data_IF_716258860015
#
_entry.id   IF_716258860015
#
_cell.length_a   1.000
_cell.length_b   1.000
_cell.length_c   1.000
_cell.angle_alpha   90.00
_cell.angle_beta   90.00
_cell.angle_gamma   90.00
#
_symmetry.space_group_name_H-M   'P 1'
#
loop_
_entity.id
_entity.type
_entity.pdbx_description
1 polymer ?
#
# COMPACT_ATOMS: atom_id res chain seq x y z
N UNK A 1 25.37 -66.23 25.69
CA UNK A 1 25.48 -67.81 24.73
C UNK A 1 24.50 -68.68 25.43
N UNK A 2 23.80 -68.96 24.64
CA UNK A 2 22.89 -70.64 24.69
C UNK A 2 21.42 -70.08 23.55
N UNK A 3 20.95 -71.21 23.31
CA UNK A 3 20.76 -71.49 22.24
C UNK A 3 18.41 -71.96 22.39
N UNK A 4 17.44 -71.51 21.38
CA UNK A 4 16.88 -72.68 21.04
C UNK A 4 15.20 -72.68 21.45
N UNK A 5 14.66 -71.76 20.90
CA UNK A 5 13.64 -72.21 20.27
C UNK A 5 12.54 -73.09 20.59
N UNK A 6 10.92 -72.85 20.59
CA UNK A 6 9.93 -73.79 20.63
C UNK A 6 9.07 -73.26 19.43
N UNK A 7 8.47 -74.44 19.19
CA UNK A 7 7.32 -74.33 17.91
C UNK A 7 6.42 -74.94 18.17
N UNK A 8 5.65 -73.62 18.03
CA UNK A 8 3.78 -73.72 18.03
C UNK A 8 3.14 -73.87 16.62
N UNK A 9 2.07 -74.88 16.66
CA UNK A 9 1.46 -75.71 15.59
C UNK A 9 0.57 -75.01 15.22
N UNK A 10 0.46 -74.98 14.08
CA UNK A 10 -0.69 -74.85 12.95
C UNK A 10 -1.95 -75.12 13.74
N UNK A 11 -3.19 -73.83 13.55
CA UNK A 11 -4.58 -74.16 13.40
C UNK A 11 -5.03 -73.44 12.66
N UNK A 12 -5.31 -73.87 11.70
CA UNK A 12 -6.46 -73.20 10.41
C UNK A 12 -7.94 -72.72 10.77
N UNK A 13 -8.40 -71.49 10.67
CA UNK A 13 -9.72 -71.24 10.77
C UNK A 13 -9.48 -70.18 9.56
N UNK A 14 -11.08 -71.02 8.93
CA UNK A 14 -11.25 -70.46 7.76
C UNK A 14 -11.92 -69.15 7.74
N UNK A 15 -11.74 -68.40 6.64
CA UNK A 15 -12.28 -66.64 6.33
C UNK A 15 -12.95 -67.16 5.29
N UNK A 16 -14.49 -66.33 5.35
CA UNK A 16 -15.24 -66.43 4.14
C UNK A 16 -14.96 -64.78 3.68
N UNK A 17 -14.38 -65.12 1.94
CA UNK A 17 -14.33 -64.49 0.98
C UNK A 17 -15.32 -63.14 1.28
N UNK A 18 -15.21 -61.86 1.25
CA UNK A 18 -15.67 -60.86 1.06
C UNK A 18 -15.04 -59.88 -0.26
N UNK A 19 -15.55 -60.25 -1.04
CA UNK A 19 -14.98 -59.28 -2.35
C UNK A 19 -15.94 -58.32 -2.30
N UNK A 20 -15.09 -57.00 -1.63
CA UNK A 20 -15.32 -55.42 -2.07
C UNK A 20 -14.78 -55.40 -3.26
N UNK A 21 -15.48 -54.73 -4.52
CA UNK A 21 -14.97 -54.40 -5.80
C UNK A 21 -15.17 -53.07 -5.27
N UNK A 22 -14.03 -52.45 -4.77
CA UNK A 22 -13.62 -50.75 -4.62
C UNK A 22 -13.64 -50.29 -6.53
N UNK A 23 -15.07 -49.88 -6.98
CA UNK A 23 -14.56 -49.25 -8.18
C UNK A 23 -13.81 -47.83 -7.76
N UNK A 24 -12.19 -47.75 -8.08
CA UNK A 24 -11.81 -46.68 -8.08
C UNK A 24 -12.28 -45.70 -9.16
N UNK A 25 -13.21 -44.90 -9.19
CA UNK A 25 -14.03 -43.46 -9.81
C UNK A 25 -12.55 -42.52 -10.06
N UNK A 26 -11.59 -43.17 -11.01
CA UNK A 26 -10.67 -42.08 -10.94
C UNK A 26 -11.20 -40.97 -11.78
N UNK A 27 -12.14 -40.18 -10.78
CA UNK A 27 -12.04 -38.93 -11.50
C UNK A 27 -10.79 -38.07 -12.28
N UNK A 28 -10.62 -38.13 -13.64
CA UNK A 28 -10.00 -37.04 -14.14
C UNK A 28 -10.44 -35.31 -14.06
N UNK A 29 -10.31 -35.30 -12.98
CA UNK A 29 -10.35 -33.68 -12.89
C UNK A 29 -9.45 -32.72 -14.15
N UNK A 30 -10.18 -32.60 -14.91
CA UNK A 30 -10.02 -32.01 -16.66
C UNK A 30 -9.05 -30.30 -15.46
N UNK A 31 -7.92 -30.43 -16.05
CA UNK A 31 -6.76 -29.22 -15.60
C UNK A 31 -7.80 -27.93 -15.89
N UNK A 32 -7.95 -27.24 -14.67
CA UNK A 32 -9.05 -25.60 -14.83
C UNK A 32 -8.37 -25.06 -16.06
N UNK A 33 -9.18 -24.56 -17.13
CA UNK A 33 -8.43 -23.65 -18.28
C UNK A 33 -7.39 -22.85 -17.70
N UNK A 34 -6.63 -23.15 -18.08
CA UNK A 34 -5.35 -22.36 -18.11
C UNK A 34 -6.03 -20.87 -18.69
N UNK A 35 -5.89 -19.91 -18.13
CA UNK A 35 -6.32 -18.57 -18.80
C UNK A 35 -4.66 -17.97 -19.82
N UNK A 36 -4.85 -18.31 -20.85
CA UNK A 36 -4.30 -18.04 -21.63
C UNK A 36 -3.74 -16.49 -21.65
N UNK A 37 -2.28 -16.21 -21.53
CA UNK A 37 -1.90 -15.38 -21.35
C UNK A 37 -1.78 -14.18 -22.32
N UNK A 38 -2.14 -13.35 -22.42
CA UNK A 38 -2.30 -12.25 -23.42
C UNK A 38 -1.19 -11.46 -22.51
N UNK A 39 0.01 -11.02 -24.07
CA UNK A 39 1.05 -10.30 -23.33
C UNK A 39 0.66 -8.93 -23.47
N UNK A 40 1.09 -8.30 -22.67
CA UNK A 40 0.97 -6.52 -22.80
C UNK A 40 1.25 -6.22 -24.28
N UNK A 41 0.50 -4.80 -24.35
CA UNK A 41 0.91 -4.34 -25.94
C UNK A 41 1.63 -2.97 -25.29
N UNK A 42 2.54 -2.79 -26.28
CA UNK A 42 3.28 -1.78 -26.01
C UNK A 42 2.62 -0.48 -25.71
N UNK A 43 2.68 0.30 -25.07
CA UNK A 43 2.47 2.03 -24.91
C UNK A 43 1.84 2.61 -26.54
N UNK A 44 0.90 2.87 -26.67
CA UNK A 44 0.80 3.43 -28.29
C UNK A 44 1.68 4.56 -28.76
N UNK A 45 1.57 5.12 -27.38
CA UNK A 45 2.62 6.81 -27.18
C UNK A 45 3.60 6.90 -26.37
N UNK A 46 5.05 7.13 -26.81
CA UNK A 46 6.26 6.54 -25.37
C UNK A 46 6.78 8.10 -25.44
N UNK A 47 7.61 8.75 -24.08
CA UNK A 47 8.02 9.91 -23.60
C UNK A 47 9.39 9.67 -24.23
N UNK A 48 10.62 10.16 -24.98
CA UNK A 48 12.04 9.89 -25.47
C UNK A 48 11.91 10.73 -24.39
N UNK A 49 12.99 10.68 -23.37
CA UNK A 49 13.70 11.51 -22.26
C UNK A 49 15.16 11.92 -22.42
N UNK A 50 15.36 11.71 -23.80
CA UNK A 50 16.88 12.00 -24.13
C UNK A 50 17.24 12.08 -25.76
N UNK A 51 18.12 12.71 -26.05
CA UNK A 51 18.35 12.25 -27.82
C UNK A 51 18.30 10.84 -27.76
N UNK A 52 17.74 10.33 -28.99
CA UNK A 52 17.42 9.21 -29.14
C UNK A 52 17.98 8.65 -30.63
N UNK A 53 18.66 7.59 -30.59
CA UNK A 53 18.98 6.89 -32.60
C UNK A 53 18.12 6.18 -32.90
N UNK A 54 17.93 6.62 -34.03
CA UNK A 54 16.88 6.04 -34.58
C UNK A 54 17.61 5.42 -35.93
N UNK A 55 16.57 3.54 -36.05
CA UNK A 55 17.89 3.00 -37.21
C UNK A 55 16.60 2.12 -38.21
N UNK A 56 16.81 1.91 -39.26
CA UNK A 56 16.19 1.20 -40.43
C UNK A 56 15.70 -0.28 -39.87
N UNK A 57 16.94 -0.72 -39.14
CA UNK A 57 16.84 -2.22 -38.50
C UNK A 57 17.09 -2.89 -37.47
N UNK A 58 16.49 -3.30 -36.41
CA UNK A 58 17.11 -3.36 -35.39
C UNK A 58 18.74 -3.88 -35.34
N UNK A 59 19.41 -3.09 -35.64
CA UNK A 59 21.20 -3.61 -35.73
C UNK A 59 21.66 -2.23 -35.38
N UNK A 60 22.29 -2.79 -33.97
CA UNK A 60 23.08 -0.80 -33.23
C UNK A 60 24.49 -0.95 -34.41
N UNK A 61 25.38 -2.21 -34.47
CA UNK A 61 26.13 -1.82 -35.45
C UNK A 61 26.18 -0.76 -36.25
N UNK A 62 24.49 -0.74 -37.18
CA UNK A 62 24.86 0.19 -38.41
C UNK A 62 25.19 1.56 -37.91
N UNK A 63 24.92 2.90 -38.51
CA UNK A 63 25.56 3.97 -37.94
C UNK A 63 23.77 4.54 -38.21
N UNK A 64 22.97 5.39 -37.01
CA UNK A 64 22.20 5.72 -37.21
C UNK A 64 21.45 6.31 -38.33
N UNK A 65 20.54 6.26 -38.64
CA UNK A 65 19.52 6.84 -39.51
C UNK A 65 19.42 8.41 -39.49
N UNK A 66 19.03 8.56 -38.53
CA UNK A 66 18.72 9.80 -37.69
C UNK A 66 18.94 9.89 -36.14
N UNK A 67 18.38 11.09 -35.55
CA UNK A 67 18.16 11.29 -33.97
C UNK A 67 17.28 11.71 -34.09
N UNK A 68 16.09 11.52 -32.87
CA UNK A 68 14.83 12.34 -31.94
C UNK A 68 15.73 12.99 -30.98
N UNK A 69 15.67 14.26 -30.70
CA UNK A 69 15.78 15.05 -29.32
C UNK A 69 14.38 14.97 -28.02
N UNK A 70 14.35 14.89 -27.08
CA UNK A 70 13.08 14.32 -26.15
C UNK A 70 12.18 14.92 -26.44
N UNK A 71 10.81 14.31 -26.70
CA UNK A 71 9.43 14.28 -27.65
C UNK A 71 8.48 12.92 -27.49
N UNK A 72 7.42 13.22 -27.46
CA UNK A 72 6.84 12.15 -27.28
C UNK A 72 7.02 11.73 -28.73
N UNK A 73 6.07 10.08 -29.18
CA UNK A 73 6.32 9.60 -30.18
C UNK A 73 5.18 8.20 -30.32
N UNK A 74 5.01 7.77 -31.20
CA UNK A 74 3.73 6.96 -31.73
C UNK A 74 4.54 5.44 -31.70
N UNK A 75 4.15 4.91 -30.79
CA UNK A 75 4.83 3.28 -31.43
C UNK A 75 3.87 2.54 -32.44
N UNK A 76 4.46 1.61 -32.96
CA UNK A 76 3.58 0.88 -33.86
C UNK A 76 3.56 -0.79 -33.14
N UNK A 77 5.26 -1.05 -32.74
CA UNK A 77 5.25 -2.16 -32.46
C UNK A 77 6.72 -2.47 -31.62
N UNK A 78 6.57 -3.50 -30.98
CA UNK A 78 8.02 -3.84 -30.25
C UNK A 78 8.71 -5.48 -30.65
N UNK A 79 9.90 -5.25 -30.40
CA UNK A 79 10.39 -6.54 -30.24
C UNK A 79 9.46 -7.81 -29.96
N UNK A 80 9.77 -9.07 -30.44
CA UNK A 80 8.66 -10.03 -29.52
C UNK A 80 9.21 -9.97 -28.00
N UNK A 81 8.32 -10.66 -27.37
CA UNK A 81 8.87 -10.82 -25.88
C UNK A 81 9.39 -9.86 -25.02
N UNK A 82 9.30 -8.41 -25.86
CA UNK A 82 9.87 -7.04 -24.97
C UNK A 82 9.69 -7.26 -23.83
N UNK A 83 8.16 -7.54 -23.20
CA UNK A 83 7.55 -7.21 -21.86
C UNK A 83 8.35 -8.70 -20.76
N UNK A 84 9.58 -9.45 -21.38
CA UNK A 84 10.11 -10.08 -20.56
C UNK A 84 11.30 -10.15 -19.89
N UNK A 85 11.91 -8.66 -20.65
CA UNK A 85 12.60 -8.18 -20.31
C UNK A 85 13.12 -7.85 -18.98
N UNK A 86 14.25 -7.24 -18.47
CA UNK A 86 14.72 -7.31 -17.19
C UNK A 86 15.23 -5.70 -16.91
N UNK A 87 15.40 -5.25 -15.69
CA UNK A 87 15.84 -3.80 -15.51
C UNK A 87 17.19 -3.68 -16.21
N UNK A 88 17.40 -2.79 -17.10
CA UNK A 88 19.03 -2.76 -17.94
C UNK A 88 19.22 -3.19 -18.94
N UNK A 89 18.43 -4.13 -19.42
CA UNK A 89 18.14 -4.56 -20.35
C UNK A 89 17.19 -3.53 -21.68
N UNK A 90 17.98 -3.82 -22.74
CA UNK A 90 16.91 -3.18 -23.84
C UNK A 90 16.15 -3.81 -24.88
N UNK A 91 15.47 -2.67 -25.40
CA UNK A 91 14.22 -3.02 -26.45
C UNK A 91 13.89 -2.49 -27.84
N UNK A 92 13.99 -3.22 -28.51
CA UNK A 92 13.90 -2.61 -29.70
C UNK A 92 12.68 -2.18 -29.75
N UNK A 93 12.17 -1.14 -30.43
CA UNK A 93 10.47 -0.37 -30.57
C UNK A 93 10.69 0.02 -31.81
N UNK A 94 9.46 -0.06 -32.91
CA UNK A 94 9.17 0.40 -33.83
C UNK A 94 8.42 1.78 -33.75
N UNK A 95 8.83 2.84 -34.14
CA UNK A 95 7.67 4.21 -34.38
C UNK A 95 7.55 4.71 -35.15
N UNK A 96 6.66 5.41 -35.46
CA UNK A 96 5.95 5.76 -36.94
C UNK A 96 6.48 7.48 -36.64
N UNK A 97 7.50 7.65 -37.73
CA UNK A 97 7.30 9.21 -38.23
C UNK A 97 7.16 9.64 -39.52
N UNK A 98 6.75 11.27 -39.16
CA UNK A 98 5.82 11.63 -40.42
C UNK A 98 6.95 11.56 -41.74
N UNK A 99 8.18 11.71 -41.45
CA UNK A 99 9.67 11.81 -42.69
C UNK A 99 10.02 10.99 -43.21
N UNK A 100 10.41 9.76 -42.91
CA UNK A 100 11.15 8.88 -42.84
C UNK A 100 10.35 7.64 -42.77
N UNK A 101 9.25 7.68 -42.36
CA UNK A 101 8.11 6.35 -42.27
C UNK A 101 8.54 5.45 -40.88
N UNK A 102 8.80 4.39 -41.13
CA UNK A 102 8.55 3.61 -39.94
C UNK A 102 10.16 3.49 -39.08
N UNK A 103 10.45 3.57 -38.32
CA UNK A 103 12.14 3.36 -37.84
C UNK A 103 11.89 2.79 -36.71
N UNK A 104 12.91 2.11 -36.35
CA UNK A 104 13.71 1.47 -34.81
C UNK A 104 14.32 2.47 -34.29
N UNK A 105 14.08 2.16 -32.70
CA UNK A 105 14.59 3.13 -31.59
C UNK A 105 15.04 1.75 -30.24
N UNK A 106 16.25 2.15 -29.63
CA UNK A 106 16.36 1.10 -28.99
C UNK A 106 17.28 1.67 -27.38
N UNK A 107 15.85 0.98 -26.61
CA UNK A 107 15.32 1.77 -25.68
C UNK A 107 16.00 0.56 -24.15
N UNK A 108 16.29 1.64 -22.83
CA UNK A 108 16.48 0.72 -21.96
C UNK A 108 15.12 0.14 -21.50
N UNK A 109 15.01 -1.00 -21.05
CA UNK A 109 13.21 -1.16 -20.59
C UNK A 109 12.62 -0.80 -19.19
N UNK A 110 13.46 0.12 -18.66
CA UNK A 110 12.75 0.65 -17.21
C UNK A 110 12.99 2.40 -18.02
N UNK A 111 12.50 2.87 -19.50
CA UNK A 111 12.64 3.77 -19.81
C UNK A 111 11.52 4.04 -20.79
N UNK A 112 10.71 2.91 -21.19
CA UNK A 112 9.40 2.50 -21.46
C UNK A 112 8.02 3.27 -20.90
N UNK A 113 7.89 3.88 -21.71
CA UNK A 113 6.74 4.95 -21.06
C UNK A 113 6.70 6.18 -21.28
N UNK A 114 5.58 6.73 -20.73
CA UNK A 114 5.00 8.19 -20.92
C UNK A 114 4.66 8.61 -19.72
N UNK A 115 5.21 10.27 -20.57
CA UNK A 115 5.17 10.92 -19.01
C UNK A 115 4.06 11.89 -18.89
N UNK A 116 3.24 11.75 -18.05
CA UNK A 116 1.83 13.00 -17.87
C UNK A 116 2.13 13.59 -16.94
N UNK A 117 1.29 15.03 -17.82
CA UNK A 117 1.01 16.41 -16.35
C UNK A 117 0.49 15.81 -15.11
N UNK A 118 0.60 16.18 -14.38
CA UNK A 118 -0.02 15.76 -13.08
C UNK A 118 0.22 17.26 -12.24
N UNK A 119 -0.52 17.62 -10.86
CA UNK A 119 -0.45 18.91 -10.15
C UNK A 119 -1.01 18.33 -9.05
N UNK A 120 -0.08 17.87 -7.85
CA UNK A 120 -0.39 17.13 -6.91
C UNK A 120 0.95 17.51 -5.63
N UNK A 121 0.13 17.19 -4.71
CA UNK A 121 1.35 17.15 -3.56
C UNK A 121 1.69 15.98 -2.99
N UNK A 122 3.01 15.44 -3.00
CA UNK A 122 3.19 14.13 -2.44
C UNK A 122 4.00 14.36 -1.10
N UNK A 123 3.18 13.67 0.09
CA UNK A 123 4.20 13.04 1.27
C UNK A 123 5.23 12.51 0.97
N UNK A 124 6.92 12.38 1.04
CA UNK A 124 7.56 11.37 1.24
C UNK A 124 7.73 11.23 2.87
N UNK A 125 7.08 9.90 2.89
CA UNK A 125 7.31 10.08 4.26
C UNK A 125 8.75 9.53 4.79
N UNK A 126 10.06 8.44 4.12
CA UNK A 126 10.88 8.32 4.36
C UNK A 126 12.09 9.14 3.56
N UNK A 127 13.50 8.88 3.83
CA UNK A 127 14.36 9.19 3.18
C UNK A 127 14.42 8.67 1.46
N UNK A 128 14.34 10.24 0.38
CA UNK A 128 14.22 10.02 -1.05
C UNK A 128 15.27 10.54 -2.04
N UNK A 129 16.04 9.11 -2.52
CA UNK A 129 16.81 9.58 -3.36
C UNK A 129 15.99 10.35 -4.70
N UNK A 130 17.13 11.50 -5.16
CA UNK A 130 16.53 12.00 -6.24
C UNK A 130 17.31 11.26 -7.56
N UNK A 131 16.48 11.78 -8.83
CA UNK A 131 16.87 10.55 -10.00
C UNK A 131 17.16 11.90 -11.54
N UNK A 132 17.84 12.20 -12.10
CA UNK A 132 17.44 13.09 -13.25
C UNK A 132 16.64 12.31 -14.31
N UNK A 133 16.20 11.59 -14.62
CA UNK A 133 15.49 10.69 -15.38
C UNK A 133 14.57 10.00 -14.44
N UNK A 134 13.11 9.53 -14.59
CA UNK A 134 12.25 8.00 -13.84
C UNK A 134 13.04 6.37 -14.51
N UNK A 135 14.61 6.41 -14.38
CA UNK A 135 14.57 5.23 -14.23
C UNK A 135 15.75 5.22 -13.09
N UNK A 136 16.06 4.29 -12.78
CA UNK A 136 16.97 4.56 -11.32
C UNK A 136 17.83 4.31 -11.64
N UNK A 137 19.12 4.23 -13.12
CA UNK A 137 19.89 4.55 -13.63
C UNK A 137 20.47 5.57 -13.52
N UNK A 138 19.65 6.43 -13.58
CA UNK A 138 19.85 7.91 -12.97
C UNK A 138 20.09 8.38 -11.92
N UNK A 139 20.58 7.88 -10.71
CA UNK A 139 19.87 8.14 -9.61
C UNK A 139 21.42 9.45 -9.17
N UNK A 140 20.83 10.38 -8.38
CA UNK A 140 21.66 11.67 -8.10
C UNK A 140 22.78 11.09 -6.54
N UNK A 141 23.28 11.88 -5.89
CA UNK A 141 23.71 12.03 -4.61
C UNK A 141 22.78 12.51 -4.06
N UNK A 142 22.08 13.41 -4.10
CA UNK A 142 21.12 13.93 -3.65
C UNK A 142 19.97 13.26 -3.22
N UNK A 143 19.00 13.33 -1.57
CA UNK A 143 18.46 12.67 -0.73
C UNK A 143 17.76 13.68 0.05
N UNK A 144 16.18 13.48 -0.49
CA UNK A 144 14.98 14.62 0.64
C UNK A 144 14.95 13.57 2.22
N UNK A 145 15.01 14.43 2.68
CA UNK A 145 14.40 14.04 3.85
C UNK A 145 12.95 13.55 4.04
N UNK A 146 12.07 12.92 4.69
CA UNK A 146 10.67 13.45 4.90
C UNK A 146 10.04 14.32 4.82
N UNK A 147 9.12 14.86 3.70
CA UNK A 147 8.74 16.02 3.56
C UNK A 147 7.64 15.74 2.34
N UNK A 148 6.62 16.94 2.56
CA UNK A 148 5.87 17.24 1.53
C UNK A 148 6.36 17.92 0.14
N UNK A 149 6.15 17.68 -1.05
CA UNK A 149 6.67 18.22 -2.35
C UNK A 149 5.87 18.25 -3.60
N UNK A 150 5.74 19.24 -4.01
CA UNK A 150 5.04 19.67 -5.21
C UNK A 150 5.54 18.71 -6.79
N UNK A 151 4.31 17.77 -6.84
CA UNK A 151 4.74 17.12 -8.18
C UNK A 151 3.71 16.98 -9.34
N UNK A 152 4.86 17.58 -10.01
CA UNK A 152 4.16 18.55 -11.53
C UNK A 152 4.14 17.23 -13.03
N UNK A 153 4.39 15.73 -12.71
CA UNK A 153 4.77 14.93 -13.78
C UNK A 153 4.52 13.59 -12.96
N UNK A 154 4.16 12.93 -13.74
CA UNK A 154 3.78 10.91 -13.72
C UNK A 154 4.52 10.49 -14.63
N UNK A 155 5.45 9.69 -14.77
CA UNK A 155 5.61 7.94 -15.39
C UNK A 155 5.04 7.16 -15.42
N UNK A 156 4.45 6.80 -16.65
CA UNK A 156 3.43 5.87 -16.55
C UNK A 156 4.38 4.36 -17.11
N UNK A 157 4.62 3.58 -16.67
CA UNK A 157 5.54 2.47 -17.20
C UNK A 157 5.16 1.03 -17.05
N UNK A 158 4.80 0.30 -18.31
CA UNK A 158 4.28 -1.03 -18.51
C UNK A 158 5.28 -1.59 -17.74
N UNK A 159 6.59 -1.18 -17.07
CA UNK A 159 7.82 -2.32 -16.74
C UNK A 159 7.66 -1.93 -15.44
N UNK A 160 6.63 -0.89 -15.03
CA UNK A 160 6.50 -0.53 -13.15
C UNK A 160 5.48 -1.43 -12.74
N UNK A 161 5.55 -2.34 -11.99
CA UNK A 161 4.83 -3.40 -11.61
C UNK A 161 3.84 -2.78 -10.36
N UNK A 162 4.83 -1.60 -9.60
CA UNK A 162 4.19 -1.76 -7.92
C UNK A 162 4.00 -0.38 -7.94
N UNK A 163 4.61 0.82 -8.52
CA UNK A 163 4.76 2.11 -8.40
C UNK A 163 5.62 2.93 -9.24
N UNK A 164 4.75 4.16 -10.08
CA UNK A 164 5.11 4.62 -10.61
C UNK A 164 6.06 6.05 -10.09
N UNK A 165 6.94 6.62 -11.24
CA UNK A 165 7.31 7.51 -10.73
C UNK A 165 7.27 8.60 -10.74
N UNK A 166 7.45 9.59 -9.93
CA UNK A 166 6.89 11.26 -9.86
C UNK A 166 8.15 11.93 -10.24
N UNK A 167 8.23 13.46 -11.06
CA UNK A 167 8.97 14.33 -11.32
C UNK A 167 7.97 15.33 -10.20
N UNK A 168 9.45 15.87 -9.52
CA UNK A 168 8.57 16.76 -8.58
C UNK A 168 9.47 17.83 -8.31
N UNK A 169 9.04 18.86 -8.26
CA UNK A 169 9.64 20.57 -8.02
C UNK A 169 10.69 20.96 -6.83
N UNK A 170 11.83 20.86 -7.10
CA UNK A 170 13.19 21.03 -6.18
C UNK A 170 13.45 22.52 -6.86
N UNK A 171 13.74 23.03 -5.36
CA UNK A 171 14.52 24.89 -5.83
C UNK A 171 15.88 24.88 -6.10
N UNK A 172 16.45 23.85 -5.19
CA UNK A 172 18.10 23.79 -5.78
C UNK A 172 18.74 22.75 -7.02
N UNK A 173 18.21 22.06 -7.26
CA UNK A 173 18.73 21.14 -8.43
C UNK A 173 17.60 21.11 -9.72
N UNK A 174 16.33 22.01 -9.79
CA UNK A 174 14.97 22.34 -10.47
C UNK A 174 14.31 20.90 -10.39
N UNK A 175 13.60 20.60 -11.63
CA UNK A 175 12.67 19.51 -11.48
C UNK A 175 13.53 18.05 -11.22
N UNK A 176 13.17 17.36 -10.48
CA UNK A 176 13.90 15.72 -10.02
C UNK A 176 12.61 14.96 -9.72
N UNK A 177 13.00 13.43 -10.27
CA UNK A 177 12.43 12.19 -10.08
C UNK A 177 12.48 11.72 -8.84
N UNK A 178 11.29 11.49 -8.49
CA UNK A 178 11.63 10.26 -7.53
C UNK A 178 10.77 8.99 -8.14
N UNK A 179 12.02 7.80 -7.94
CA UNK A 179 11.67 6.49 -9.05
C UNK A 179 11.15 5.76 -7.93
N UNK A 180 9.92 4.83 -8.49
CA UNK A 180 9.66 3.59 -7.71
C UNK A 180 9.23 3.51 -6.52
N UNK A 181 9.27 4.67 -5.46
CA UNK A 181 8.85 4.52 -4.18
C UNK A 181 7.29 3.92 -3.42
N UNK A 182 7.51 3.40 -2.56
CA UNK A 182 6.19 2.78 -2.11
C UNK A 182 5.86 3.37 -1.11
N UNK A 183 6.79 4.09 -0.17
CA UNK A 183 6.27 4.75 1.08
C UNK A 183 5.33 6.53 0.45
N UNK A 184 4.72 6.52 -0.19
CA UNK A 184 4.04 8.11 -0.43
C UNK A 184 3.12 7.88 0.04
N UNK A 185 2.63 9.23 0.50
CA UNK A 185 0.98 9.83 -0.21
C UNK A 185 0.78 10.79 -0.81
N UNK A 186 -0.06 10.12 -1.87
CA UNK A 186 -0.64 11.32 -2.91
C UNK A 186 -1.75 11.15 -2.63
N UNK A 187 -1.90 13.12 -2.99
CA UNK A 187 -3.34 13.89 -3.12
C UNK A 187 -3.40 14.87 -1.81
N UNK A 188 -1.72 15.00 -1.55
CA UNK A 188 -1.93 15.75 -0.03
C UNK A 188 -2.42 16.90 -0.48
N UNK A 189 -3.38 17.68 0.82
CA UNK A 189 -4.19 19.02 0.70
C UNK A 189 -3.03 19.35 1.79
N UNK A 190 -2.61 20.67 1.24
CA UNK A 190 -2.09 21.91 1.51
C UNK A 190 -3.19 22.59 2.86
N UNK A 191 -2.91 22.84 4.32
CA UNK A 191 -3.68 23.31 4.92
C UNK A 191 -3.33 24.30 5.34
N UNK A 192 -2.18 24.59 6.27
CA UNK A 192 -1.45 25.16 6.97
C UNK A 192 -2.31 26.28 7.43
N UNK A 193 -3.29 25.78 8.76
CA UNK A 193 -3.84 26.47 9.15
C UNK A 193 -4.12 25.93 10.75
N UNK A 194 -4.25 26.93 12.02
CA UNK A 194 -4.67 26.05 12.92
C UNK A 194 -5.85 25.44 13.28
N UNK A 195 -5.52 24.48 14.31
CA UNK A 195 -6.62 23.26 14.50
C UNK A 195 -6.50 23.14 15.92
N UNK A 196 -8.19 22.84 16.64
CA UNK A 196 -8.33 22.80 18.22
C UNK A 196 -8.39 21.44 18.37
N UNK A 197 -7.71 20.57 18.95
CA UNK A 197 -7.87 19.35 19.72
C UNK A 197 -8.83 19.19 20.80
N UNK A 198 -9.77 19.07 20.90
CA UNK A 198 -10.60 19.04 22.37
C UNK A 198 -10.38 18.36 23.16
N UNK A 199 -9.90 16.54 23.17
CA UNK A 199 -10.22 15.62 23.49
C UNK A 199 -8.86 15.12 23.41
N UNK A 200 -8.24 14.26 24.12
CA UNK A 200 -7.29 13.19 24.15
C UNK A 200 -6.95 12.63 22.58
N UNK A 201 -6.51 12.83 21.78
CA UNK A 201 -6.29 12.56 20.88
C UNK A 201 -5.13 11.86 20.24
N UNK A 202 -5.00 10.16 20.04
CA UNK A 202 -4.11 9.20 19.18
C UNK A 202 -3.43 10.09 18.77
N UNK A 203 -1.67 10.00 19.22
CA UNK A 203 -0.74 10.72 18.89
C UNK A 203 0.18 9.52 17.64
N UNK A 204 0.12 9.65 16.47
CA UNK A 204 0.92 8.38 15.61
C UNK A 204 2.11 8.97 15.14
N UNK A 205 2.96 8.83 15.61
CA UNK A 205 4.16 8.91 15.52
C UNK A 205 4.89 8.73 13.72
N UNK A 206 4.12 7.71 13.11
CA UNK A 206 4.35 8.13 11.65
C UNK A 206 3.18 7.71 10.98
N UNK A 207 2.54 7.76 9.70
CA UNK A 207 1.17 7.95 9.34
C UNK A 207 0.73 6.55 9.57
N UNK A 208 1.01 5.44 9.72
CA UNK A 208 1.04 4.28 9.75
C UNK A 208 0.34 3.66 11.24
N UNK A 209 0.71 4.65 12.19
CA UNK A 209 0.57 3.82 13.82
C UNK A 209 -0.36 3.49 14.24
N UNK A 210 -1.88 4.19 13.66
CA UNK A 210 -2.76 3.51 14.24
C UNK A 210 -3.36 1.96 13.49
N UNK A 211 -2.88 1.60 12.42
CA UNK A 211 -2.66 0.21 12.10
C UNK A 211 -2.11 -0.63 12.37
N UNK A 212 -0.72 -0.05 13.39
CA UNK A 212 0.37 -0.98 13.84
C UNK A 212 0.05 -0.94 15.45
N UNK A 213 -0.88 -0.39 15.99
CA UNK A 213 -1.11 -0.81 17.24
C UNK A 213 -1.62 -2.51 17.29
N UNK A 214 -0.72 -3.21 18.83
CA UNK A 214 -1.04 -4.36 18.79
C UNK A 214 -1.30 -4.66 20.17
N UNK A 215 -1.28 -3.77 21.28
CA UNK A 215 -1.53 -3.52 22.50
C UNK A 215 -2.28 -2.39 22.96
N UNK A 216 -2.80 -1.81 23.37
CA UNK A 216 -3.56 -0.48 24.34
C UNK A 216 -2.48 -0.16 25.19
N UNK A 217 -1.36 -0.64 25.47
CA UNK A 217 -0.18 0.12 26.10
C UNK A 217 0.50 0.72 25.20
N UNK A 218 0.47 0.12 23.65
CA UNK A 218 1.31 1.39 22.97
C UNK A 218 0.72 2.56 22.72
N UNK A 219 -0.52 2.62 23.20
CA UNK A 219 -0.85 3.94 22.47
C UNK A 219 -0.69 5.02 23.44
N UNK A 220 0.03 5.87 22.49
CA UNK A 220 0.45 7.44 22.58
C UNK A 220 -0.80 8.41 22.46
N UNK A 221 -1.59 8.93 23.89
CA UNK A 221 -2.22 10.28 23.41
C UNK A 221 -1.33 11.28 23.81
N UNK A 222 -2.24 12.20 23.15
CA UNK A 222 -1.45 13.90 23.08
C UNK A 222 -2.91 14.43 23.71
N UNK A 223 -3.02 15.36 24.53
CA UNK A 223 -3.74 16.32 25.68
C UNK A 223 -4.75 17.24 24.68
N UNK A 224 -5.94 17.72 25.37
CA UNK A 224 -6.53 18.97 24.27
C UNK A 224 -5.95 20.01 24.14
N UNK A 225 -5.25 20.31 23.02
CA UNK A 225 -4.55 21.49 22.45
C UNK A 225 -4.67 22.50 21.42
N UNK A 226 -4.04 23.30 21.41
CA UNK A 226 -3.90 23.49 19.33
C UNK A 226 -2.76 23.44 19.15
N UNK A 227 -2.98 22.42 17.50
CA UNK A 227 -2.24 22.51 17.22
C UNK A 227 -2.07 23.23 15.45
N UNK A 228 -0.82 22.71 14.55
CA UNK A 228 -0.71 24.13 13.68
C UNK A 228 -0.96 22.87 12.26
N UNK A 229 -2.00 22.77 11.42
CA UNK A 229 -2.08 21.36 10.56
C UNK A 229 -1.21 22.02 8.82
N UNK A 230 -0.58 21.51 8.85
CA UNK A 230 0.31 21.73 7.64
C UNK A 230 -0.31 20.93 6.36
N UNK A 231 -0.88 19.64 6.69
CA UNK A 231 -1.59 18.92 5.51
C UNK A 231 -2.42 17.71 5.68
N UNK A 232 -3.10 17.43 5.10
CA UNK A 232 -4.08 16.08 5.09
C UNK A 232 -3.68 14.87 3.85
N UNK A 233 -4.32 14.01 4.12
CA UNK A 233 -4.68 13.15 3.24
C UNK A 233 -6.38 12.93 3.12
N UNK A 234 -6.54 12.51 2.02
CA UNK A 234 -7.64 12.47 1.68
C UNK A 234 -8.97 11.65 2.52
N UNK A 235 -8.22 10.61 3.54
CA UNK A 235 -9.10 10.17 4.22
C UNK A 235 -9.27 10.81 5.86
N UNK A 236 -8.69 12.04 5.68
CA UNK A 236 -8.67 12.60 6.92
C UNK A 236 -7.41 12.28 8.60
N UNK A 237 -6.29 11.82 7.56
CA UNK A 237 -5.32 11.88 8.43
C UNK A 237 -4.06 13.16 8.04
N UNK A 238 -4.22 14.02 9.37
CA UNK A 238 -3.47 15.33 9.41
C UNK A 238 -1.94 14.95 9.71
N UNK A 239 -0.94 15.89 9.08
CA UNK A 239 0.25 16.08 9.57
C UNK A 239 0.13 17.22 10.35
N UNK A 240 0.48 17.45 11.63
CA UNK A 240 0.51 18.57 12.45
C UNK A 240 2.22 19.21 13.53
N UNK A 241 1.95 20.32 13.18
CA UNK A 241 2.94 20.59 14.48
C UNK A 241 2.60 21.27 15.46
N UNK A 242 2.71 20.82 16.59
CA UNK A 242 2.84 21.25 18.36
C UNK A 242 3.27 22.43 18.62
N UNK A 243 2.96 23.54 19.51
CA UNK A 243 3.24 24.48 20.17
C UNK A 243 5.13 24.45 20.34
N UNK A 244 5.23 23.41 21.19
CA UNK A 244 7.14 23.26 20.92
C UNK A 244 7.80 22.85 20.08
N UNK A 245 7.12 22.86 18.74
CA UNK A 245 7.90 22.31 17.02
C UNK A 245 7.57 20.98 16.77
N UNK A 246 7.42 20.54 17.10
CA UNK A 246 7.46 18.76 17.14
C UNK A 246 6.04 18.90 16.32
N UNK A 247 6.53 17.62 15.21
CA UNK A 247 5.62 17.07 14.26
C UNK A 247 5.20 15.57 14.31
N UNK A 248 4.23 15.61 13.67
CA UNK A 248 3.51 13.81 14.49
C UNK A 248 2.32 14.70 13.24
N UNK A 249 1.80 12.95 12.65
CA UNK A 249 0.40 12.72 12.44
C UNK A 249 -0.19 12.54 13.41
N UNK A 250 -2.16 12.73 13.20
CA UNK A 250 -2.89 12.21 13.60
C UNK A 250 -4.27 12.20 12.69
N UNK A 251 -5.24 11.53 13.57
CA UNK A 251 -6.68 11.44 12.83
C UNK A 251 -7.61 12.28 14.19
N UNK A 252 -8.20 13.55 13.61
CA UNK A 252 -8.74 13.91 14.92
C UNK A 252 -10.30 12.93 15.17
N UNK A 253 -10.71 11.95 14.58
CA UNK A 253 -11.28 11.09 14.51
C UNK A 253 -11.33 10.28 15.73
N UNK A 254 -10.08 9.69 15.79
CA UNK A 254 -9.28 9.00 16.80
C UNK A 254 -8.68 9.83 18.20
N UNK A 255 -9.92 9.83 18.92
CA UNK A 255 -9.98 11.06 20.16
C UNK A 255 -11.07 10.19 21.00
N UNK A 256 -11.35 10.68 21.90
CA UNK A 256 -12.05 10.71 23.03
C UNK A 256 -13.03 11.63 22.44
N UNK A 257 -14.20 10.91 23.29
CA UNK A 257 -15.53 11.59 22.20
C UNK A 257 -15.73 13.09 22.70
N UNK A 258 -15.68 14.09 22.22
CA UNK A 258 -16.24 15.28 22.87
C UNK A 258 -17.87 15.23 23.45
N UNK A 259 -17.96 15.79 24.48
CA UNK A 259 -19.24 15.90 25.41
C UNK A 259 -19.79 14.05 26.16
N UNK A 260 -18.95 13.06 26.26
CA UNK A 260 -18.92 11.79 27.14
C UNK A 260 -19.21 12.51 28.55
N UNK A 261 -20.25 11.77 29.10
CA UNK A 261 -20.88 12.13 30.35
C UNK A 261 -20.13 10.92 31.54
N UNK A 262 -19.71 11.97 32.63
CA UNK A 262 -19.26 10.67 33.53
C UNK A 262 -20.44 10.02 33.99
N UNK A 263 -20.45 9.00 34.13
CA UNK A 263 -21.49 8.15 35.22
C UNK A 263 -21.23 6.84 36.00
N UNK A 264 -22.12 6.38 36.52
CA UNK A 264 -21.70 5.30 37.38
C UNK A 264 -22.89 4.22 37.36
N UNK A 265 -22.80 3.17 36.34
CA UNK A 265 -23.61 2.88 36.45
C UNK A 265 -22.99 1.31 36.26
N UNK A 266 -23.87 0.21 36.22
CA UNK A 266 -23.31 -1.20 36.06
C UNK A 266 -24.14 -1.75 34.94
N UNK A 267 -23.70 -2.23 33.65
CA UNK A 267 -24.11 -2.40 32.71
C UNK A 267 -24.02 -4.15 32.41
N UNK A 268 -25.15 -4.97 32.13
CA UNK A 268 -25.30 -6.51 31.35
C UNK A 268 -24.94 -6.22 30.57
N UNK A 269 -24.32 -6.72 30.06
CA UNK A 269 -23.57 -6.99 28.66
C UNK A 269 -24.54 -8.70 28.28
N UNK A 270 -25.14 -8.86 27.43
CA UNK A 270 -26.03 -10.45 27.01
C UNK A 270 -25.55 -10.97 25.85
N UNK A 271 -24.30 -10.29 25.16
CA UNK A 271 -24.02 -11.11 24.15
C UNK A 271 -22.57 -10.38 24.14
N UNK A 272 -21.51 -11.08 23.28
CA UNK A 272 -20.06 -10.71 23.04
C UNK A 272 -19.81 -9.27 22.60
N UNK A 273 -19.27 -8.62 22.64
CA UNK A 273 -18.94 -7.40 22.64
C UNK A 273 -17.33 -6.77 22.14
N UNK A 274 -17.40 -6.36 21.04
CA UNK A 274 -16.11 -5.57 20.64
C UNK A 274 -14.97 -4.48 21.79
N UNK A 275 -14.36 -4.46 22.37
CA UNK A 275 -13.22 -3.18 22.74
C UNK A 275 -12.34 -2.38 21.42
N UNK A 276 -13.51 -1.53 21.95
CA UNK A 276 -12.46 -0.44 21.16
C UNK A 276 -11.75 1.05 21.82
N UNK A 277 -10.58 1.59 21.16
CA UNK A 277 -9.86 2.75 21.86
C UNK A 277 -10.66 3.82 21.79
N UNK A 278 -11.54 4.22 21.10
CA UNK A 278 -12.62 4.92 20.28
C UNK A 278 -13.56 4.52 19.74
N UNK A 279 -15.26 4.87 19.81
CA UNK A 279 -15.91 4.45 18.94
C UNK A 279 -15.91 4.40 17.74
N UNK A 280 -15.24 5.60 17.26
CA UNK A 280 -14.73 6.16 15.90
C UNK A 280 -14.14 5.51 15.18
N UNK A 281 -13.16 4.63 16.28
CA UNK A 281 -11.38 3.66 15.38
C UNK A 281 -12.51 2.69 15.20
N UNK A 282 -12.91 2.50 13.67
CA UNK A 282 -13.03 1.25 13.57
C UNK A 282 -11.89 -0.28 13.54
N UNK A 283 -11.00 -0.07 13.39
CA UNK A 283 -9.89 -0.63 13.99
C UNK A 283 -8.11 -0.24 14.71
N UNK A 284 -7.39 -1.07 15.04
CA UNK A 284 -7.94 -2.52 15.77
C UNK A 284 -8.40 -2.34 16.77
N UNK A 285 -9.58 -3.75 17.21
CA UNK A 285 -10.40 -3.23 18.05
C UNK A 285 -9.22 -4.69 18.59
N UNK A 286 -9.33 -4.19 20.63
CA UNK A 286 -8.48 -4.67 21.76
C UNK A 286 -9.13 -5.79 21.80
N UNK A 287 -9.52 -7.22 21.26
CA UNK A 287 -10.63 -8.41 21.89
C UNK A 287 -11.82 -8.24 22.18
N UNK A 288 -12.49 -9.53 22.74
CA UNK A 288 -13.65 -9.60 22.46
C UNK A 288 -14.09 -10.13 23.88
N UNK A 289 -15.10 -8.68 24.29
CA UNK A 289 -15.42 -9.42 26.05
C UNK A 289 -16.86 -10.22 25.66
N UNK A 290 -16.59 -11.17 26.57
CA UNK A 290 -17.76 -11.57 26.88
C UNK A 290 -19.45 -11.36 27.54
N UNK A 291 -20.23 -12.01 27.27
CA UNK A 291 -21.59 -11.46 28.01
C UNK A 291 -21.39 -11.77 29.86
N UNK A 292 -21.23 -10.47 30.31
CA UNK A 292 -21.58 -10.73 31.75
C UNK A 292 -21.48 -9.04 32.16
N UNK A 293 -21.10 -8.81 33.75
CA UNK A 293 -21.59 -7.69 34.38
C UNK A 293 -20.33 -6.56 34.39
N UNK A 294 -20.27 -5.41 33.73
CA UNK A 294 -19.25 -4.14 34.18
C UNK A 294 -19.68 -3.20 34.59
N UNK A 295 -18.88 -2.29 34.89
CA UNK A 295 -19.22 -0.93 35.39
C UNK A 295 -18.67 0.29 34.56
N UNK A 296 -19.13 0.57 34.09
CA UNK A 296 -18.95 1.52 33.47
C UNK A 296 -19.02 3.05 34.31
N UNK A 297 -18.24 3.68 33.41
CA UNK A 297 -17.95 4.99 34.52
C UNK A 297 -17.77 6.27 33.25
N UNK A 298 -17.75 6.18 32.19
CA UNK A 298 -18.85 7.10 30.52
C UNK A 298 -19.73 6.43 30.01
N UNK A 299 -20.34 7.48 29.70
CA UNK A 299 -21.48 7.25 28.45
C UNK A 299 -21.00 8.56 27.46
N UNK A 300 -21.39 8.00 25.86
CA UNK A 300 -21.79 8.89 24.63
C UNK A 300 -22.58 8.07 23.92
N UNK A 301 -23.20 9.27 23.38
CA UNK A 301 -24.07 9.27 22.36
C UNK A 301 -23.41 9.48 21.08
N UNK A 302 -23.11 8.16 20.17
CA UNK A 302 -22.63 8.73 19.02
C UNK A 302 -23.31 9.73 18.01
N UNK A 303 -23.12 10.48 16.68
CA UNK A 303 -24.11 11.43 16.05
C UNK A 303 -25.54 10.69 15.15
N UNK A 304 -25.11 9.44 15.14
CA UNK A 304 -26.47 8.45 14.98
C UNK A 304 -27.20 8.22 16.06
N UNK A 305 -27.01 8.34 16.80
CA UNK A 305 -27.89 7.98 18.35
C UNK A 305 -27.71 7.07 18.55
N UNK A 306 -26.74 6.29 18.62
CA UNK A 306 -25.90 4.93 19.37
C UNK A 306 -25.13 5.36 20.61
N UNK A 307 -25.54 4.66 21.50
CA UNK A 307 -24.98 4.65 22.78
C UNK A 307 -23.77 3.70 22.77
N UNK A 308 -22.77 4.54 23.59
CA UNK A 308 -21.37 3.83 23.95
C UNK A 308 -21.55 3.97 25.11
N UNK A 309 -20.78 2.91 25.87
CA UNK A 309 -20.11 3.13 27.37
C UNK A 309 -18.57 2.94 27.56
N UNK A 310 -17.92 3.58 28.24
CA UNK A 310 -16.55 3.72 28.43
C UNK A 310 -16.29 2.59 29.67
N UNK A 311 -15.76 1.66 29.82
CA UNK A 311 -15.43 0.87 31.23
C UNK A 311 -14.10 0.42 31.26
N UNK A 312 -13.85 -0.45 32.63
CA UNK A 312 -12.31 -0.77 33.29
C UNK A 312 -12.45 -2.52 32.51
N UNK A 313 -11.49 -2.57 31.33
CA UNK A 313 -11.11 -3.90 31.13
C UNK A 313 -9.65 -4.64 31.58
N UNK A 314 -9.47 -5.48 31.57
CA UNK A 314 -8.12 -6.36 31.47
C UNK A 314 -6.67 -5.98 30.32
N UNK A 315 -7.19 -4.72 29.23
CA UNK A 315 -6.71 -4.91 28.40
C UNK A 315 -6.32 -2.54 28.38
N UNK A 316 -7.01 -2.49 29.88
CA UNK A 316 -7.07 -0.24 29.75
C UNK A 316 -8.80 -0.46 29.54
N UNK A 317 -8.82 1.17 29.62
CA UNK A 317 -10.01 1.46 29.31
C UNK A 317 -10.53 1.51 28.25
N UNK A 318 -11.39 0.69 27.94
CA UNK A 318 -12.42 0.88 26.52
C UNK A 318 -13.78 0.98 26.20
N UNK A 319 -14.07 1.70 25.12
CA UNK A 319 -15.71 1.80 24.79
C UNK A 319 -16.22 0.40 23.89
N UNK A 320 -17.30 0.23 24.45
CA UNK A 320 -17.90 -1.08 24.27
C UNK A 320 -19.78 -0.05 23.57
N UNK A 321 -19.83 -0.78 22.46
CA UNK A 321 -21.18 -0.85 22.05
C UNK A 321 -22.28 -1.88 22.24
N UNK A 322 -23.09 -2.25 23.60
CA UNK A 322 -23.60 -3.25 24.06
C UNK A 322 -24.67 -3.65 22.77
N UNK A 323 -25.18 -3.33 22.28
CA UNK A 323 -26.43 -3.41 21.20
C UNK A 323 -26.12 -3.75 19.87
N UNK A 324 -25.12 -3.72 19.87
CA UNK A 324 -24.53 -3.73 18.24
C UNK A 324 -23.90 -5.61 18.50
N UNK A 325 -24.46 -6.49 17.58
CA UNK A 325 -24.16 -7.59 17.39
C UNK A 325 -22.47 -7.57 16.75
N UNK A 326 -21.99 -8.93 17.16
CA UNK A 326 -20.51 -8.70 16.35
C UNK A 326 -20.74 -9.43 14.51
#
# INVERSE_FOLDING_TARGET
MQFKTRISHVIALVSVLSITLISTLQATAASPPRKEFLPPTIPPVITLLEQTSLYVTTDESRKPFAALTPQDVTTIEAEQDWYTKQRGEKVWIKINTTWAGDLWMHLDYDRIGIVKPLDTNIALLWDSYLYTQPSLSTRTDAVLAPQTVHANAIFESPASYLTNSYRIETSWLGDMWVVSQSQMLLNMEIVNQEMDLPTDTLYMENYDTSNRLQRPSDVKMIPPQKVFALEKTENGVYHVRSQDGNTFWIQPEYAEPVGSETINERLTLLKDVRLYLFPTMPFPTFGVLSAQTVDAFERWIDPQGERWYHIHTWAGDMWVQPDKPL
#
